data_IF_096403218790
#
_entry.id   IF_096403218790
#
_cell.length_a   1.000
_cell.length_b   1.000
_cell.length_c   1.000
_cell.angle_alpha   90.00
_cell.angle_beta   90.00
_cell.angle_gamma   90.00
#
_symmetry.space_group_name_H-M   'P 1'
#
loop_
_entity.id
_entity.type
_entity.pdbx_description
1 polymer ?
#
# COMPACT_ATOMS: atom_id res chain seq x y z
N UNK A 1 2.57 -0.82 -2.92
CA UNK A 1 1.96 -0.13 -3.02
C UNK A 1 0.50 0.11 -3.11
N UNK A 2 0.06 0.11 -4.24
CA UNK A 2 -1.57 -0.20 -4.27
C UNK A 2 -2.21 -1.86 -3.78
N UNK A 3 -1.48 -2.31 -3.32
CA UNK A 3 -2.32 -3.54 -3.10
C UNK A 3 -1.74 -3.77 -1.52
N UNK A 4 -1.15 -3.44 -0.94
CA UNK A 4 -0.07 -3.30 0.61
C UNK A 4 -0.14 -2.00 1.51
N UNK A 5 -0.69 -0.88 0.82
CA UNK A 5 -0.81 0.28 1.31
C UNK A 5 0.36 1.13 1.42
N UNK A 6 1.44 0.69 1.23
CA UNK A 6 2.92 0.92 1.43
C UNK A 6 3.53 2.30 1.21
N UNK A 7 3.89 3.11 2.23
CA UNK A 7 4.64 4.14 1.28
C UNK A 7 5.92 4.19 0.35
N UNK A 8 6.46 5.10 -0.79
CA UNK A 8 7.18 5.03 -1.40
C UNK A 8 8.57 4.75 -0.92
N UNK A 9 8.97 5.63 0.24
CA UNK A 9 10.09 5.40 0.82
C UNK A 9 10.52 4.02 1.92
N UNK A 10 9.18 3.54 1.81
CA UNK A 10 9.44 1.84 2.68
C UNK A 10 9.71 0.91 1.42
N UNK A 11 8.43 1.08 0.84
CA UNK A 11 9.17 0.24 -0.82
C UNK A 11 10.74 0.56 -1.35
N UNK A 12 10.99 1.27 -1.27
CA UNK A 12 12.54 1.80 -1.65
C UNK A 12 13.88 1.28 -0.41
N UNK A 13 12.97 1.05 0.76
CA UNK A 13 14.36 0.49 1.79
C UNK A 13 14.04 -1.41 1.95
N UNK A 14 13.08 -1.61 0.93
CA UNK A 14 12.85 -3.11 1.36
C UNK A 14 14.22 -3.88 0.42
N UNK A 15 14.73 -5.09 1.35
CA UNK A 15 15.45 -5.91 0.93
C UNK A 15 14.99 -7.11 0.30
N UNK A 16 15.45 -8.33 0.14
CA UNK A 16 15.08 -9.62 0.16
C UNK A 16 15.05 -9.97 1.43
N UNK A 17 15.97 -9.64 2.31
CA UNK A 17 15.82 -10.38 3.74
C UNK A 17 14.38 -10.13 4.55
N UNK A 18 13.45 -8.95 3.94
CA UNK A 18 12.29 -8.37 4.34
C UNK A 18 10.96 -9.54 3.95
N UNK A 19 11.06 -9.76 2.93
CA UNK A 19 10.22 -10.79 2.05
C UNK A 19 9.73 -11.83 2.97
N UNK A 20 9.05 -11.94 4.17
CA UNK A 20 8.60 -12.80 4.83
C UNK A 20 7.12 -14.34 4.41
N UNK A 21 7.25 -14.71 3.57
CA UNK A 21 5.69 -15.16 2.86
C UNK A 21 4.80 -14.13 2.13
N UNK A 22 3.85 -14.23 2.60
CA UNK A 22 3.07 -13.18 2.15
C UNK A 22 3.28 -11.72 3.63
N UNK A 23 4.32 -11.51 3.98
CA UNK A 23 4.45 -10.46 4.90
C UNK A 23 5.99 -9.69 4.18
N UNK A 24 5.91 -8.73 4.47
CA UNK A 24 6.99 -7.72 4.56
C UNK A 24 7.39 -7.31 5.66
N UNK A 25 8.54 -7.26 6.53
CA UNK A 25 8.71 -6.51 7.51
C UNK A 25 9.76 -5.27 7.49
N UNK A 26 9.12 -4.73 8.11
CA UNK A 26 9.35 -2.61 7.66
C UNK A 26 10.57 -2.43 9.04
N UNK A 27 11.66 -2.33 9.12
CA UNK A 27 12.57 -2.14 10.15
C UNK A 27 12.72 -0.16 10.07
N UNK A 28 13.18 0.15 10.83
CA UNK A 28 13.00 1.70 11.28
C UNK A 28 12.26 2.79 10.39
N UNK A 29 10.83 2.56 11.17
CA UNK A 29 9.25 2.91 11.05
C UNK A 29 9.37 4.56 11.51
N UNK A 30 9.02 5.36 10.53
CA UNK A 30 8.71 6.29 11.32
C UNK A 30 7.55 6.76 12.38
N UNK A 31 7.01 6.18 12.38
CA UNK A 31 6.10 5.68 13.80
C UNK A 31 7.00 5.15 14.92
N UNK A 32 7.92 5.21 15.14
CA UNK A 32 9.35 4.79 16.31
C UNK A 32 9.18 3.44 16.87
N UNK A 33 8.11 2.59 16.18
CA UNK A 33 7.99 1.01 16.58
C UNK A 33 9.26 0.36 15.55
N UNK A 34 9.65 -0.61 16.28
CA UNK A 34 11.10 -1.43 15.93
C UNK A 34 11.15 -1.58 14.82
N UNK A 35 9.92 -2.54 14.55
CA UNK A 35 9.25 -2.99 13.29
C UNK A 35 7.81 -3.09 13.01
N UNK A 36 7.34 -3.01 11.64
CA UNK A 36 5.93 -2.79 11.50
C UNK A 36 6.09 -3.73 10.08
N UNK A 37 4.68 -4.76 10.05
CA UNK A 37 4.50 -5.66 9.69
C UNK A 37 3.61 -4.69 8.47
N UNK A 38 4.04 -5.53 6.98
CA UNK A 38 2.68 -5.01 6.08
C UNK A 38 2.19 -6.30 5.37
N UNK A 39 0.88 -6.65 4.88
CA UNK A 39 0.53 -7.85 4.34
C UNK A 39 0.34 -7.75 3.15
N UNK A 40 1.06 -8.33 2.14
CA UNK A 40 0.56 -8.22 0.63
C UNK A 40 -0.12 -9.67 0.19
N UNK A 41 -1.28 -9.56 -1.19
CA UNK A 41 -1.29 -10.90 -1.70
C UNK A 41 -0.19 -11.69 -2.05
N UNK A 42 -0.71 -13.16 -2.21
CA UNK A 42 -0.04 -14.46 -2.75
C UNK A 42 0.96 -14.05 -4.16
N UNK A 43 -0.35 -13.31 -4.88
CA UNK A 43 0.12 -13.04 -6.02
C UNK A 43 1.43 -12.10 -6.65
N UNK A 44 1.52 -11.19 -5.13
CA UNK A 44 2.54 -10.28 -5.66
C UNK A 44 3.35 -10.62 -4.59
N UNK A 45 3.61 -11.44 -3.59
CA UNK A 45 4.50 -11.97 -2.86
C UNK A 45 5.20 -12.75 -4.04
N UNK A 46 4.88 -13.92 -4.74
CA UNK A 46 5.36 -14.67 -5.96
C UNK A 46 6.30 -14.01 -6.72
N UNK A 47 5.57 -12.73 -7.35
CA UNK A 47 5.86 -12.19 -8.05
C UNK A 47 7.41 -11.05 -7.94
N UNK A 48 7.54 -10.56 -6.46
CA UNK A 48 8.37 -10.27 -6.14
C UNK A 48 9.56 -11.09 -5.44
N UNK A 49 9.19 -12.31 -5.65
CA UNK A 49 10.59 -13.37 -4.92
C UNK A 49 10.87 -13.68 -6.22
N UNK A 50 10.07 -13.86 -7.66
CA UNK A 50 10.83 -13.98 -8.70
C UNK A 50 11.37 -12.89 -9.21
N UNK A 51 11.15 -11.83 -9.42
CA UNK A 51 11.94 -10.64 -9.60
C UNK A 51 13.00 -10.69 -8.94
N UNK A 52 13.51 -10.97 -7.28
CA UNK A 52 14.69 -10.87 -6.88
C UNK A 52 15.71 -12.15 -7.28
N UNK A 53 14.88 -13.24 -7.35
CA UNK A 53 16.02 -14.14 -7.90
C UNK A 53 16.27 -13.95 -9.53
N UNK A 54 15.37 -13.65 -10.73
CA UNK A 54 15.69 -13.14 -11.83
C UNK A 54 16.75 -12.21 -12.13
N UNK A 55 16.67 -11.26 -10.71
CA UNK A 55 17.46 -10.37 -11.15
C UNK A 55 18.64 -10.21 -10.38
N UNK A 56 19.25 -11.39 -9.51
CA UNK A 56 19.92 -12.13 -8.85
C UNK A 56 20.55 -11.00 -8.00
N UNK A 57 19.07 -10.24 -6.89
CA UNK A 57 19.58 -9.33 -5.97
C UNK A 57 20.08 -10.19 -4.71
N UNK A 58 21.07 -9.72 -4.13
CA UNK A 58 21.83 -10.35 -2.50
C UNK A 58 20.87 -9.71 -1.80
N UNK A 59 20.75 -10.70 -0.59
CA UNK A 59 20.18 -10.57 0.47
C UNK A 59 19.75 -9.08 0.86
N UNK A 60 20.69 -8.59 1.51
CA UNK A 60 21.15 -7.53 2.00
C UNK A 60 20.70 -5.94 1.15
N UNK A 61 20.52 -5.90 -0.28
CA UNK A 61 20.95 -5.20 -1.14
C UNK A 61 19.19 -4.91 -1.41
N UNK A 62 19.28 -3.53 -1.69
CA UNK A 62 18.43 -2.88 -1.60
C UNK A 62 16.90 -3.56 -2.97
N UNK A 63 15.84 -3.64 -3.18
CA UNK A 63 15.25 -4.66 -4.08
C UNK A 63 14.86 -3.51 -5.27
N UNK A 64 15.12 -2.56 -5.21
CA UNK A 64 14.30 -0.87 -5.79
C UNK A 64 15.49 0.02 -5.91
N UNK A 65 17.11 -0.01 -6.12
CA UNK A 65 17.63 0.68 -5.76
C UNK A 65 17.93 2.10 -6.92
N UNK A 66 16.69 2.50 -6.94
CA UNK A 66 16.26 4.20 -7.45
C UNK A 66 16.26 4.55 -5.67
N UNK A 67 16.20 6.21 -6.83
CA UNK A 67 15.58 7.67 -5.79
C UNK A 67 14.29 7.65 -5.71
N UNK A 68 14.21 8.60 -5.05
CA UNK A 68 12.67 9.02 -4.67
C UNK A 68 12.16 9.74 -5.90
N UNK A 69 13.00 10.85 -6.77
CA UNK A 69 12.69 11.32 -7.50
C UNK A 69 12.24 10.20 -9.00
N UNK A 70 12.84 9.48 -9.02
CA UNK A 70 13.20 8.05 -9.99
C UNK A 70 11.88 7.45 -9.53
N UNK A 71 11.82 6.92 -9.22
CA UNK A 71 10.31 6.57 -8.17
C UNK A 71 8.90 6.91 -8.68
N UNK A 72 9.24 8.53 -8.41
CA UNK A 72 8.02 9.05 -8.36
C UNK A 72 8.00 9.35 -9.97
N UNK A 73 9.25 9.35 -11.04
CA UNK A 73 8.89 9.73 -12.38
C UNK A 73 8.59 8.34 -12.96
N UNK A 74 8.54 6.98 -12.43
CA UNK A 74 8.47 6.13 -12.98
C UNK A 74 6.44 6.15 -13.04
N UNK A 75 6.28 6.11 -11.85
CA UNK A 75 4.64 6.40 -11.16
C UNK A 75 3.98 7.45 -12.55
N UNK A 76 4.36 8.40 -11.89
CA UNK A 76 4.07 9.63 -13.14
C UNK A 76 3.90 8.97 -14.49
N UNK A 77 4.98 8.97 -15.00
CA UNK A 77 4.87 7.80 -16.31
C UNK A 77 4.10 7.05 -16.57
N UNK A 78 3.77 6.10 -15.50
CA UNK A 78 2.65 4.86 -15.52
C UNK A 78 1.44 5.19 -15.90
N UNK A 79 0.75 6.56 -14.81
CA UNK A 79 -0.45 7.30 -15.40
C UNK A 79 -0.24 7.67 -16.45
N UNK A 80 0.24 8.63 -17.07
CA UNK A 80 0.66 9.18 -18.44
C UNK A 80 -0.52 8.16 -19.70
N UNK A 81 0.74 6.76 -19.36
CA UNK A 81 0.31 5.89 -20.33
C UNK A 81 -1.22 5.11 -20.17
N UNK A 82 -2.05 5.51 -19.31
CA UNK A 82 -3.53 5.24 -19.15
C UNK A 82 -4.23 6.96 -19.24
N UNK A 83 -3.30 7.44 -19.42
CA UNK A 83 -4.31 8.68 -19.30
C UNK A 83 -4.57 9.41 -17.95
N UNK A 84 -4.25 9.16 -16.48
CA UNK A 84 -4.60 9.78 -15.32
C UNK A 84 -3.45 10.69 -14.72
N UNK A 85 -3.77 11.51 -13.62
CA UNK A 85 -2.73 11.87 -13.36
C UNK A 85 -2.03 11.66 -12.22
N UNK A 86 -0.61 10.54 -11.93
CA UNK A 86 -0.87 9.46 -10.78
C UNK A 86 0.65 9.91 -10.11
N UNK A 87 0.54 10.19 -8.82
CA UNK A 87 1.78 10.02 -8.01
C UNK A 87 1.43 8.86 -6.93
N UNK A 88 3.04 8.69 -6.22
CA UNK A 88 2.89 7.54 -5.07
C UNK A 88 2.41 7.51 -4.33
N UNK A 89 1.86 8.64 -3.90
CA UNK A 89 0.64 8.79 -2.41
C UNK A 89 -0.88 8.39 -2.98
N UNK A 90 -1.48 8.51 -4.36
CA UNK A 90 -2.30 8.21 -4.80
C UNK A 90 -2.46 6.58 -4.88
N UNK A 91 -1.14 5.99 -5.06
CA UNK A 91 -1.73 4.32 -4.97
C UNK A 91 -1.96 3.94 -3.57
N UNK A 92 -0.84 4.21 -2.82
CA UNK A 92 -1.38 4.29 -1.55
C UNK A 92 -3.17 4.66 -1.01
N UNK A 93 -3.21 5.66 -1.29
CA UNK A 93 -4.70 6.28 -1.09
C UNK A 93 -5.64 4.89 -1.72
N UNK A 94 -5.32 4.49 -2.63
CA UNK A 94 -6.18 3.70 -3.79
C UNK A 94 -6.54 2.47 -3.08
N UNK A 95 -5.21 1.98 -2.14
CA UNK A 95 -5.56 0.60 -1.14
C UNK A 95 -6.34 0.91 -0.51
N UNK A 96 -6.43 2.18 0.30
CA UNK A 96 -7.43 2.50 1.47
C UNK A 96 -8.77 2.44 0.91
N UNK A 97 -8.86 2.99 -0.23
CA UNK A 97 -10.14 3.60 -1.02
C UNK A 97 -11.16 2.32 -1.28
N UNK A 98 -10.27 1.42 -2.04
CA UNK A 98 -10.56 -0.06 -2.52
C UNK A 98 -10.98 -1.44 -1.37
N UNK A 99 -10.12 -0.94 -0.49
CA UNK A 99 -10.67 -1.63 0.79
C UNK A 99 -11.79 -1.06 1.56
N UNK A 100 -11.81 -0.04 1.46
CA UNK A 100 -13.22 0.86 2.05
C UNK A 100 -14.22 -0.01 1.56
N UNK A 101 -14.05 0.02 0.23
CA UNK A 101 -15.33 -0.04 -0.87
C UNK A 101 -15.86 -1.77 -0.63
N UNK A 102 -14.50 -2.45 -0.10
CA UNK A 102 -14.95 -4.18 -0.17
C UNK A 102 -15.41 -4.26 0.74
N UNK A 103 -15.77 -3.47 1.86
CA UNK A 103 -16.53 -3.93 3.41
C UNK A 103 -15.43 -4.34 3.97
N UNK A 104 -14.28 -3.93 3.91
CA UNK A 104 -12.91 -4.08 5.03
C UNK A 104 -13.51 -2.85 6.60
N UNK A 105 -13.32 -4.02 7.55
CA UNK A 105 -13.33 -2.58 8.61
C UNK A 105 -12.17 -1.90 8.55
N UNK A 106 -13.13 -0.51 8.99
CA UNK A 106 -12.16 0.95 9.57
C UNK A 106 -10.69 0.77 9.94
N UNK A 107 -11.01 -0.34 11.09
CA UNK A 107 -9.85 -0.16 12.13
C UNK A 107 -8.57 -1.47 11.24
N UNK A 108 -8.86 -2.32 10.35
CA UNK A 108 -8.46 -2.84 9.43
C UNK A 108 -7.23 -1.86 8.67
N UNK A 109 -8.07 -1.20 7.88
CA UNK A 109 -7.87 -0.02 6.83
C UNK A 109 -6.89 0.75 7.98
N UNK A 110 -7.14 1.48 8.93
CA UNK A 110 -6.50 1.78 9.92
C UNK A 110 -5.27 1.79 9.83
N UNK A 111 -5.46 0.47 10.93
CA UNK A 111 -4.01 -0.41 11.80
C UNK A 111 -3.38 -1.13 10.84
N UNK A 112 -3.91 -1.86 9.70
CA UNK A 112 -3.51 -2.84 9.45
C UNK A 112 -2.16 -2.53 7.69
N UNK A 113 -3.70 -1.81 7.07
CA UNK A 113 -3.11 -0.93 6.04
C UNK A 113 -2.63 0.09 5.63
N UNK A 114 -2.43 1.13 5.92
CA UNK A 114 -2.40 2.55 6.32
C UNK A 114 -1.23 2.78 7.60
N UNK A 115 -1.41 1.67 8.44
CA UNK A 115 -0.78 1.95 9.59
C UNK A 115 -0.34 3.01 10.56
N UNK A 116 -1.57 4.11 10.43
CA UNK A 116 -1.89 5.32 10.95
C UNK A 116 -2.21 5.05 12.99
N UNK A 117 -1.65 5.50 13.13
CA UNK A 117 -1.71 5.79 14.63
C UNK A 117 -2.76 6.56 15.12
N UNK A 118 -3.54 7.42 14.64
CA UNK A 118 -5.31 7.78 14.38
C UNK A 118 -5.95 7.51 13.19
N UNK A 119 -6.98 7.17 14.06
CA UNK A 119 -8.48 7.23 12.87
C UNK A 119 -9.00 7.86 12.32
N UNK A 120 -8.74 9.39 12.70
CA UNK A 120 -8.92 9.99 12.11
C UNK A 120 -8.15 10.81 10.86
N UNK A 121 -7.16 10.78 10.64
CA UNK A 121 -5.85 10.53 9.46
C UNK A 121 -6.86 9.21 7.99
N UNK A 122 -7.33 8.47 8.72
CA UNK A 122 -7.59 7.37 7.92
C UNK A 122 -8.79 7.91 7.16
N UNK A 123 -9.75 8.76 8.16
CA UNK A 123 -10.88 9.42 7.40
C UNK A 123 -10.65 10.27 6.74
N UNK A 124 -9.97 10.99 6.38
CA UNK A 124 -9.35 12.15 5.28
C UNK A 124 -8.87 11.19 4.21
N UNK A 125 -8.44 10.39 4.35
CA UNK A 125 -8.34 9.86 2.82
C UNK A 125 -9.28 8.62 2.09
N UNK A 126 -10.25 8.11 3.00
CA UNK A 126 -11.67 7.75 2.95
C UNK A 126 -12.03 8.44 1.60
N UNK A 127 -12.63 9.82 2.07
CA UNK A 127 -13.20 10.88 1.91
C UNK A 127 -14.53 10.83 1.98
N UNK A 128 -15.41 11.76 1.42
CA UNK A 128 -17.01 11.64 2.13
C UNK A 128 -17.64 10.61 1.57
N UNK A 129 -18.38 10.00 2.57
CA UNK A 129 -20.03 8.52 2.07
C UNK A 129 -20.95 9.87 1.07
N UNK A 130 -21.22 9.74 -0.18
CA UNK A 130 -22.14 10.54 -0.81
C UNK A 130 -23.72 9.56 -0.19
N UNK A 131 -24.48 10.49 -0.25
CA UNK A 131 -26.02 9.96 -0.18
C UNK A 131 -26.18 8.78 -0.49
N UNK A 132 -25.97 9.22 -1.63
CA UNK A 132 -26.61 7.33 -2.74
C UNK A 132 -25.85 6.40 -2.37
N UNK A 133 -24.41 6.83 -1.81
CA UNK A 133 -23.60 5.56 -1.05
C UNK A 133 -24.43 5.39 0.03
N UNK A 134 -24.62 5.93 1.05
CA UNK A 134 -25.39 5.93 2.16
C UNK A 134 -26.26 4.96 2.11
N UNK A 135 -27.46 5.73 1.44
CA UNK A 135 -28.61 4.73 1.17
C UNK A 135 -29.05 3.38 0.97
N UNK A 136 -27.92 3.36 -0.40
CA UNK A 136 -27.35 1.82 -0.53
C UNK A 136 -27.05 0.57 0.57
N UNK A 137 -26.38 1.75 1.19
CA UNK A 137 -25.66 0.56 2.50
C UNK A 137 -26.86 0.19 3.30
N UNK A 138 -27.47 1.43 3.60
CA UNK A 138 -28.87 1.10 4.94
C UNK A 138 -29.90 -0.11 4.53
N UNK A 139 -30.19 0.32 3.02
CA UNK A 139 -31.18 -0.62 2.38
C UNK A 139 -30.34 -2.40 2.15
N UNK A 140 -28.98 -2.42 2.09
CA UNK A 140 -28.60 -3.73 2.29
C UNK A 140 -28.47 -3.85 3.28
N UNK A 141 -28.09 -3.26 4.59
CA UNK A 141 -28.59 -3.93 6.25
C UNK A 141 -29.57 -4.49 6.58
N UNK A 142 -30.79 -3.82 5.39
CA UNK A 142 -31.75 -4.31 6.35
C UNK A 142 -33.14 -5.10 5.12
N UNK A 143 -32.29 -5.14 3.78
CA UNK A 143 -33.06 -5.78 2.97
C UNK A 143 -32.90 -7.51 4.18
#
# INVERSE_FOLDING_TARGET
MARGGMRVGEVLKLTPNDILDRKLILNDTKSGKEQELIFIPQKVADRLKEYVRATNIGSDKKIFPICYGAARAMVKKAGQLVGIRLRPHDLRRHAATFASRSNVPLEIISKVILRHSNLSTTQIYLGKVSDAEAIRWIENLYA
#
